data_IF_896189815023
#
_entry.id   IF_896189815023
#
_cell.length_a   1.000
_cell.length_b   1.000
_cell.length_c   1.000
_cell.angle_alpha   90.00
_cell.angle_beta   90.00
_cell.angle_gamma   90.00
#
_symmetry.space_group_name_H-M   'P 1'
#
loop_
_entity.id
_entity.type
_entity.pdbx_description
1 polymer ?
#
# COMPACT_ATOMS: atom_id res chain seq x y z
N UNK A 1 17.74 19.03 -2.76
CA UNK A 1 17.50 19.46 -1.63
C UNK A 1 18.28 18.77 -0.44
N UNK A 2 19.09 19.74 0.64
CA UNK A 2 19.44 18.88 1.30
C UNK A 2 18.41 19.12 2.73
N UNK A 3 18.41 18.17 3.42
CA UNK A 3 17.31 18.31 4.39
C UNK A 3 17.79 17.47 5.85
N UNK A 4 18.44 18.06 6.81
CA UNK A 4 18.31 17.42 7.98
C UNK A 4 16.86 17.23 9.37
N UNK A 5 16.88 15.66 9.76
CA UNK A 5 16.03 15.47 10.22
C UNK A 5 16.40 14.55 11.75
N UNK A 6 15.38 15.10 12.60
CA UNK A 6 15.74 14.25 13.92
C UNK A 6 14.65 13.39 14.02
N UNK A 7 15.48 11.72 14.27
CA UNK A 7 14.69 11.02 15.23
C UNK A 7 15.44 9.85 15.65
N UNK A 8 14.82 9.83 16.78
CA UNK A 8 15.31 9.16 18.45
C UNK A 8 16.58 9.38 18.67
N UNK A 9 16.53 10.79 18.57
CA UNK A 9 17.52 11.90 19.60
C UNK A 9 19.23 11.63 18.32
N UNK A 10 19.00 11.13 16.63
CA UNK A 10 19.80 10.75 15.94
C UNK A 10 19.60 11.88 14.83
N UNK A 11 20.34 12.56 14.69
CA UNK A 11 20.39 13.58 13.05
C UNK A 11 20.56 12.73 12.12
N UNK A 12 20.25 12.56 10.96
CA UNK A 12 19.68 12.26 9.62
C UNK A 12 19.77 13.29 8.58
N UNK A 13 20.71 13.19 7.74
CA UNK A 13 20.88 13.86 6.36
C UNK A 13 20.40 13.14 5.35
N UNK A 14 19.51 13.86 4.59
CA UNK A 14 18.28 12.83 3.43
C UNK A 14 18.64 13.96 2.34
N UNK A 15 19.04 14.05 1.01
CA UNK A 15 19.04 14.92 -0.57
C UNK A 15 17.79 14.04 -1.04
N UNK A 16 16.80 15.05 -0.89
CA UNK A 16 15.33 14.45 -1.87
C UNK A 16 15.17 15.11 -3.45
N UNK A 17 16.56 15.35 -4.00
CA UNK A 17 16.82 15.02 -5.31
C UNK A 17 17.12 13.48 -5.68
N UNK A 18 17.41 13.07 -4.96
CA UNK A 18 18.26 11.37 -5.10
C UNK A 18 16.51 10.67 -3.95
N UNK A 19 15.49 10.21 -4.52
CA UNK A 19 14.67 9.71 -4.18
C UNK A 19 14.45 8.21 -5.24
N UNK A 20 13.73 7.32 -4.41
CA UNK A 20 13.14 5.93 -5.03
C UNK A 20 11.35 6.28 -5.07
N UNK A 21 10.90 5.98 -5.94
CA UNK A 21 9.46 6.02 -6.49
C UNK A 21 8.66 4.82 -6.21
N UNK A 22 7.92 4.45 -5.28
CA UNK A 22 7.23 3.44 -5.15
C UNK A 22 5.58 3.04 -5.52
N UNK A 23 5.33 3.78 -6.61
CA UNK A 23 4.05 4.31 -7.02
C UNK A 23 4.78 2.93 -8.62
N UNK A 24 3.36 2.59 -8.94
CA UNK A 24 2.88 2.09 -10.28
C UNK A 24 2.51 3.20 -10.75
N UNK A 25 3.21 3.41 -12.15
CA UNK A 25 2.84 4.49 -13.59
C UNK A 25 1.13 3.82 -13.64
N UNK A 26 0.71 4.87 -13.26
CA UNK A 26 -0.91 4.41 -14.04
C UNK A 26 -1.38 4.88 -15.37
N UNK A 27 -1.07 4.03 -16.07
CA UNK A 27 -1.82 4.19 -17.63
C UNK A 27 -3.10 4.37 -18.12
N UNK A 28 -3.80 5.31 -18.10
CA UNK A 28 -5.08 5.15 -18.40
C UNK A 28 -5.44 4.69 -19.86
N UNK A 29 -6.18 3.99 -19.45
CA UNK A 29 -6.95 2.82 -21.11
C UNK A 29 -5.79 2.36 -21.76
N UNK A 30 -5.07 1.63 -20.85
CA UNK A 30 -3.59 0.98 -20.86
C UNK A 30 -2.95 -0.46 -20.06
N UNK A 31 -2.23 -0.78 -19.46
CA UNK A 31 -1.99 -2.11 -19.06
C UNK A 31 -2.11 -1.53 -17.17
N UNK A 32 -2.50 -1.76 -16.45
CA UNK A 32 -2.77 -1.69 -15.26
C UNK A 32 -2.76 -2.85 -13.90
N UNK A 33 -2.16 -2.94 -12.92
CA UNK A 33 -2.63 -3.75 -12.06
C UNK A 33 -4.05 -3.98 -11.88
N UNK A 34 -4.56 -5.14 -11.97
CA UNK A 34 -6.30 -4.87 -10.82
C UNK A 34 -6.26 -6.28 -10.57
N UNK A 35 -7.43 -5.74 -9.27
CA UNK A 35 -7.86 -6.75 -8.65
C UNK A 35 -8.90 -6.59 -8.74
N UNK A 36 -9.95 -7.80 -8.84
CA UNK A 36 -11.22 -8.30 -8.65
C UNK A 36 -11.76 -7.55 -10.16
N UNK A 37 -11.17 -7.68 -11.01
CA UNK A 37 -11.58 -7.89 -12.42
C UNK A 37 -12.33 -6.17 -13.18
N UNK A 38 -12.00 -5.45 -12.41
CA UNK A 38 -13.01 -3.87 -12.60
C UNK A 38 -12.62 -3.80 -13.62
N UNK A 39 -13.69 -3.06 -13.82
CA UNK A 39 -13.71 -1.84 -15.21
C UNK A 39 -11.84 -1.12 -14.85
N UNK A 40 -10.94 -1.08 -15.62
CA UNK A 40 -9.27 -0.42 -16.02
C UNK A 40 -10.04 1.16 -15.83
N UNK A 41 -9.18 1.63 -15.64
CA UNK A 41 -8.80 3.35 -15.49
C UNK A 41 -8.91 3.69 -17.20
N UNK A 42 -9.97 4.65 -17.31
CA UNK A 42 -10.17 5.62 -18.38
C UNK A 42 -9.83 6.99 -18.39
N UNK A 43 -9.42 7.51 -19.31
CA UNK A 43 -9.11 9.00 -19.73
C UNK A 43 -9.92 9.25 -21.08
N UNK A 44 -10.68 10.12 -20.95
CA UNK A 44 -11.30 10.60 -22.42
C UNK A 44 -11.28 12.10 -22.17
N UNK A 45 -11.84 12.74 -23.28
CA UNK A 45 -11.46 14.06 -23.48
C UNK A 45 -12.52 14.64 -22.69
N UNK A 46 -12.96 15.69 -22.10
CA UNK A 46 -14.13 16.26 -21.73
C UNK A 46 -15.01 17.04 -23.05
N UNK A 47 -16.22 16.58 -23.11
CA UNK A 47 -17.02 17.26 -24.08
C UNK A 47 -18.26 18.03 -23.74
N UNK A 48 -18.35 19.37 -24.46
CA UNK A 48 -19.08 20.09 -24.28
C UNK A 48 -20.10 20.42 -25.08
N UNK A 49 -21.49 19.97 -25.33
CA UNK A 49 -21.89 19.66 -27.02
C UNK A 49 -21.44 19.16 -27.76
N UNK A 50 -20.95 19.58 -28.92
CA UNK A 50 -20.34 19.04 -30.13
C UNK A 50 -18.97 19.03 -29.88
N UNK A 51 -18.58 19.83 -29.02
CA UNK A 51 -16.85 20.08 -28.66
C UNK A 51 -15.75 19.41 -28.08
N UNK A 52 -15.17 18.25 -28.24
CA UNK A 52 -14.18 17.75 -27.84
C UNK A 52 -12.80 18.66 -27.33
N UNK A 53 -12.17 18.70 -26.02
CA UNK A 53 -11.35 19.23 -25.98
C UNK A 53 -10.21 18.72 -25.84
N UNK A 54 -9.59 18.35 -26.79
CA UNK A 54 -8.43 17.19 -27.11
C UNK A 54 -7.78 18.02 -28.27
N UNK A 55 -6.50 18.43 -28.36
CA UNK A 55 -5.33 18.59 -29.11
C UNK A 55 -5.61 17.39 -30.32
N UNK A 56 -5.93 16.35 -30.48
CA UNK A 56 -5.96 15.56 -32.05
C UNK A 56 -7.00 16.09 -32.54
N UNK A 57 -8.43 15.81 -31.49
CA UNK A 57 -9.42 16.83 -32.23
C UNK A 57 -9.35 18.27 -32.76
N UNK A 58 -8.27 18.71 -32.83
CA UNK A 58 -8.37 20.29 -33.24
C UNK A 58 -8.58 21.22 -32.09
N UNK A 59 -8.82 21.16 -30.24
CA UNK A 59 -8.72 21.85 -29.65
C UNK A 59 -7.69 22.51 -29.14
N UNK A 60 -7.74 23.48 -28.70
CA UNK A 60 -6.53 24.29 -28.22
C UNK A 60 -5.76 23.50 -26.92
N UNK A 61 -6.68 22.63 -25.99
CA UNK A 61 -5.62 22.33 -25.03
C UNK A 61 -6.71 20.53 -25.08
N UNK A 62 -6.05 19.77 -24.82
CA UNK A 62 -6.58 18.88 -23.44
C UNK A 62 -7.15 19.34 -21.85
N UNK A 63 -8.28 18.70 -21.81
CA UNK A 63 -9.14 18.72 -20.52
C UNK A 63 -9.43 17.60 -20.51
N UNK A 64 -8.61 16.37 -20.15
CA UNK A 64 -9.99 15.00 -19.73
C UNK A 64 -10.49 14.66 -18.67
N UNK A 65 -11.22 14.00 -18.87
CA UNK A 65 -12.39 13.49 -17.23
C UNK A 65 -11.35 12.34 -17.29
N UNK A 66 -11.15 11.80 -16.08
CA UNK A 66 -10.29 10.47 -15.71
C UNK A 66 -11.54 9.77 -14.97
N UNK A 67 -11.94 8.37 -15.10
CA UNK A 67 -12.34 7.21 -14.04
C UNK A 67 -11.62 6.39 -13.63
N UNK A 68 -11.33 5.77 -12.27
CA UNK A 68 -10.62 4.81 -11.88
C UNK A 68 -11.39 4.10 -10.93
N UNK A 69 -11.19 3.00 -10.15
CA UNK A 69 -11.44 2.28 -9.18
C UNK A 69 -9.94 2.63 -8.62
N UNK A 70 -10.19 3.31 -7.35
CA UNK A 70 -8.83 3.57 -5.68
C UNK A 70 -8.44 2.16 -5.68
N UNK A 71 -8.88 1.01 -5.56
CA UNK A 71 -8.33 -0.18 -4.26
C UNK A 71 -7.95 -0.59 -5.04
N UNK A 72 -8.13 -0.58 -6.35
CA UNK A 72 -8.21 -2.33 -7.42
C UNK A 72 -7.14 -1.73 -8.80
N UNK A 73 -6.68 -0.73 -8.97
CA UNK A 73 -6.24 -0.28 -10.20
C UNK A 73 -5.25 0.06 -10.12
N UNK A 74 -4.59 0.24 -9.02
CA UNK A 74 -3.26 1.67 -8.79
C UNK A 74 -2.60 1.86 -7.41
N UNK A 75 -1.56 1.78 -7.08
CA UNK A 75 -0.75 2.32 -6.21
C UNK A 75 -1.49 3.44 -5.56
N UNK A 76 -2.43 3.72 -4.55
CA UNK A 76 -3.36 3.81 -3.36
C UNK A 76 -2.82 3.59 -1.43
N UNK A 77 -3.46 4.80 -0.96
CA UNK A 77 -3.72 4.49 0.30
C UNK A 77 -4.28 5.05 1.18
N UNK A 78 -4.97 4.31 1.76
CA UNK A 78 -6.22 3.98 2.41
C UNK A 78 -5.90 4.46 4.13
N UNK A 79 -6.98 4.62 5.06
CA UNK A 79 -7.63 4.98 6.18
C UNK A 79 -8.49 3.62 7.12
N UNK A 80 -8.61 4.31 7.86
CA UNK A 80 -9.66 3.72 8.90
C UNK A 80 -11.02 3.75 8.09
N UNK A 81 -11.37 4.86 7.60
CA UNK A 81 -12.74 5.10 6.59
C UNK A 81 -13.47 3.81 6.11
N UNK A 82 -12.26 3.06 5.79
CA UNK A 82 -12.55 1.81 4.11
C UNK A 82 -13.19 0.94 4.84
N UNK A 83 -13.80 1.04 6.45
CA UNK A 83 -14.86 0.10 7.12
C UNK A 83 -16.12 0.88 8.01
N UNK A 84 -15.51 1.88 8.25
CA UNK A 84 -16.86 2.68 8.55
C UNK A 84 -17.74 3.32 7.70
N UNK A 85 -18.97 3.75 8.35
CA UNK A 85 -20.04 4.42 7.45
C UNK A 85 -20.01 5.90 7.46
N UNK A 86 -19.34 6.44 7.81
CA UNK A 86 -18.77 7.55 8.13
C UNK A 86 -17.64 8.10 7.10
N UNK A 87 -17.39 8.95 6.72
CA UNK A 87 -16.41 9.35 5.63
C UNK A 87 -14.78 9.61 6.52
N UNK A 88 -14.36 9.01 6.50
CA UNK A 88 -12.79 9.70 7.33
C UNK A 88 -11.91 10.05 6.44
N UNK A 89 -11.18 10.62 6.45
CA UNK A 89 -10.19 11.10 5.02
C UNK A 89 -9.07 10.51 5.29
N UNK A 90 -8.38 9.76 4.54
CA UNK A 90 -7.09 9.50 4.36
C UNK A 90 -5.82 10.43 4.27
N UNK A 91 -5.84 11.51 3.93
CA UNK A 91 -5.52 12.56 3.93
C UNK A 91 -5.17 13.36 5.14
N UNK A 92 -6.26 13.02 6.27
CA UNK A 92 -6.04 13.38 7.64
C UNK A 92 -5.08 12.85 8.51
N UNK A 93 -4.84 11.13 8.32
CA UNK A 93 -3.72 10.47 8.51
C UNK A 93 -2.35 10.68 7.92
N UNK A 94 -1.96 11.48 7.52
CA UNK A 94 -0.98 11.86 7.60
C UNK A 94 -0.79 13.31 7.16
N UNK A 95 0.26 12.98 8.77
CA UNK A 95 0.60 14.09 9.74
C UNK A 95 1.85 14.96 9.28
N UNK A 96 2.79 14.44 9.13
CA UNK A 96 4.23 14.60 8.61
C UNK A 96 4.23 14.68 7.32
N UNK A 97 5.63 15.47 7.07
CA UNK A 97 6.01 15.18 5.64
C UNK A 97 6.78 13.55 5.42
N UNK A 98 7.44 13.26 6.29
CA UNK A 98 8.84 12.52 6.24
C UNK A 98 8.31 11.25 7.40
N UNK A 99 8.82 10.58 7.46
CA UNK A 99 8.20 9.27 8.27
C UNK A 99 9.28 8.34 8.41
N UNK A 100 10.17 7.93 9.80
CA UNK A 100 10.99 7.27 9.79
C UNK A 100 10.63 5.98 9.16
N UNK A 101 10.95 4.98 8.30
CA UNK A 101 10.79 3.70 7.66
C UNK A 101 11.84 2.67 7.45
N UNK A 102 11.20 1.35 7.37
CA UNK A 102 12.08 0.28 6.89
C UNK A 102 11.68 -0.51 6.14
N UNK A 103 12.39 -0.93 5.06
CA UNK A 103 12.20 -1.63 3.97
C UNK A 103 12.67 -3.01 4.70
N UNK A 104 11.99 -4.09 4.29
CA UNK A 104 11.94 -5.70 4.19
C UNK A 104 11.46 -6.06 3.21
N UNK A 105 12.25 -7.09 2.52
CA UNK A 105 11.88 -8.27 2.05
C UNK A 105 11.87 -9.47 2.45
N UNK A 106 10.54 -10.02 2.25
CA UNK A 106 10.05 -11.39 2.67
C UNK A 106 9.39 -12.43 1.45
N UNK A 107 9.86 -13.64 1.56
CA UNK A 107 9.63 -14.67 1.00
C UNK A 107 7.86 -15.37 1.48
N UNK A 108 7.00 -15.13 0.67
CA UNK A 108 5.85 -15.90 1.03
C UNK A 108 5.89 -17.02 1.37
N UNK A 109 5.34 -17.94 1.96
CA UNK A 109 5.66 -19.49 2.05
C UNK A 109 3.83 -19.81 1.73
N UNK A 110 3.63 -21.16 2.02
CA UNK A 110 2.36 -22.05 1.68
C UNK A 110 2.04 -22.06 2.90
N UNK A 111 0.48 -22.03 3.02
CA UNK A 111 -0.01 -21.80 4.04
C UNK A 111 -0.23 -22.75 4.78
N UNK A 112 0.03 -24.11 3.93
CA UNK A 112 0.06 -25.60 4.82
C UNK A 112 1.51 -25.75 5.32
N UNK A 113 2.74 -24.65 5.18
CA UNK A 113 4.00 -24.95 6.28
C UNK A 113 3.53 -23.97 7.06
N UNK A 114 2.52 -23.22 7.59
CA UNK A 114 2.57 -22.31 8.57
C UNK A 114 1.81 -22.83 10.01
N UNK A 115 1.89 -22.17 11.01
CA UNK A 115 0.72 -22.88 11.62
C UNK A 115 -0.25 -21.55 12.29
N UNK A 116 0.14 -20.66 11.12
CA UNK A 116 -0.43 -19.08 11.57
C UNK A 116 -1.99 -19.34 11.38
N UNK A 117 -3.05 -18.59 11.36
CA UNK A 117 -4.68 -18.63 11.57
C UNK A 117 -5.28 -17.47 10.60
N UNK A 118 -6.24 -18.00 9.97
CA UNK A 118 -6.50 -16.92 9.04
C UNK A 118 -8.31 -17.35 9.58
N UNK A 119 -9.32 -16.36 8.87
CA UNK A 119 -10.40 -17.20 9.50
C UNK A 119 -11.55 -17.57 8.31
N UNK A 120 -11.16 -17.87 6.97
CA UNK A 120 -11.75 -19.08 6.53
C UNK A 120 -10.68 -19.89 5.71
N UNK A 121 -11.66 -21.23 5.13
CA UNK A 121 -10.40 -22.27 5.08
C UNK A 121 -9.58 -21.55 3.96
N UNK A 122 -8.50 -21.79 4.16
CA UNK A 122 -7.00 -21.41 3.06
C UNK A 122 -6.51 -22.73 2.08
N UNK A 123 -6.62 -22.79 1.20
CA UNK A 123 -5.96 -24.24 0.44
C UNK A 123 -4.54 -24.12 0.78
N UNK A 124 -3.81 -25.35 1.31
CA UNK A 124 -2.41 -25.31 2.01
C UNK A 124 -1.96 -24.57 0.96
N UNK A 125 -1.42 -25.03 -0.91
CA UNK A 125 -0.98 -24.24 -1.39
C UNK A 125 -0.65 -22.67 -2.10
N UNK A 126 -1.98 -22.18 -1.00
CA UNK A 126 -1.89 -20.70 -1.34
C UNK A 126 -0.85 -19.95 -0.88
N UNK A 127 0.04 -18.86 -0.84
CA UNK A 127 1.25 -18.48 -0.28
C UNK A 127 0.70 -17.05 0.33
N UNK A 128 1.23 -17.08 1.34
CA UNK A 128 0.91 -16.09 3.03
C UNK A 128 2.31 -15.70 3.15
N UNK A 129 2.22 -14.46 3.68
CA UNK A 129 3.27 -13.84 4.94
C UNK A 129 2.62 -14.17 5.99
N UNK A 130 3.31 -14.96 6.71
CA UNK A 130 3.43 -15.40 7.98
C UNK A 130 4.03 -14.44 9.20
N UNK A 131 3.74 -14.80 10.59
CA UNK A 131 4.27 -13.85 11.43
C UNK A 131 5.71 -13.83 11.62
N UNK A 132 6.29 -15.48 11.37
CA UNK A 132 7.99 -16.13 11.48
C UNK A 132 8.53 -15.13 10.65
N UNK A 133 8.23 -15.15 9.06
CA UNK A 133 8.71 -14.59 8.31
C UNK A 133 9.16 -13.01 8.40
N UNK A 134 7.93 -12.42 8.94
CA UNK A 134 7.73 -10.68 9.50
C UNK A 134 9.02 -10.64 10.47
N UNK A 135 8.43 -11.36 11.28
CA UNK A 135 9.73 -11.43 12.41
C UNK A 135 11.12 -11.22 12.50
N UNK A 136 11.39 -12.46 11.68
CA UNK A 136 13.03 -12.60 10.78
C UNK A 136 13.05 -11.32 10.48
N UNK A 137 12.45 -10.87 9.51
CA UNK A 137 12.90 -9.84 8.41
C UNK A 137 13.68 -8.42 9.09
N UNK A 138 12.06 -8.34 9.85
CA UNK A 138 12.33 -7.02 11.00
C UNK A 138 12.91 -7.08 12.10
N UNK A 139 13.79 -7.97 12.48
CA UNK A 139 14.22 -8.16 13.50
C UNK A 139 15.95 -7.48 13.77
N UNK A 140 16.73 -7.37 12.70
CA UNK A 140 17.61 -6.28 12.65
C UNK A 140 17.54 -5.13 12.39
N UNK A 141 15.95 -4.70 12.15
CA UNK A 141 15.86 -2.79 11.87
C UNK A 141 14.91 -2.35 13.46
N UNK A 142 14.52 -3.51 14.24
CA UNK A 142 13.86 -3.06 15.36
C UNK A 142 14.44 -1.40 15.82
N UNK A 143 15.50 -1.97 16.47
CA UNK A 143 16.16 -0.74 16.64
C UNK A 143 16.21 0.94 16.37
N UNK A 144 15.74 1.12 15.02
CA UNK A 144 15.61 2.15 14.15
C UNK A 144 14.56 2.61 14.41
N UNK A 145 12.92 1.82 15.48
CA UNK A 145 11.95 2.57 15.95
C UNK A 145 11.26 3.30 14.39
N UNK A 146 10.75 2.50 13.86
CA UNK A 146 10.18 3.08 12.50
C UNK A 146 8.45 3.30 12.73
N UNK A 147 8.17 4.44 12.49
CA UNK A 147 6.47 4.94 12.71
C UNK A 147 6.21 4.13 10.88
N UNK A 148 6.69 3.85 10.04
CA UNK A 148 6.55 3.33 9.03
C UNK A 148 7.04 1.82 8.38
N UNK A 149 6.45 0.86 7.72
CA UNK A 149 7.05 -0.23 7.73
C UNK A 149 6.55 -0.29 5.79
N UNK A 150 7.71 -0.50 4.85
CA UNK A 150 7.61 -1.02 3.48
C UNK A 150 7.59 -3.06 3.62
N UNK A 151 7.01 -3.52 2.96
CA UNK A 151 7.64 -4.68 2.49
C UNK A 151 7.14 -4.73 1.05
N UNK A 152 8.33 -5.63 1.13
CA UNK A 152 8.89 -6.34 -0.52
C UNK A 152 8.15 -8.06 -0.31
N UNK A 153 7.27 -8.42 -1.29
CA UNK A 153 7.23 -9.82 -1.31
C UNK A 153 7.87 -10.09 -2.61
N UNK A 154 8.71 -11.43 -2.54
CA UNK A 154 9.26 -12.59 -3.80
C UNK A 154 8.38 -13.34 -4.05
N UNK A 155 8.33 -13.55 -5.38
CA UNK A 155 9.52 -13.24 -6.44
C UNK A 155 8.84 -11.94 -6.69
N UNK A 156 9.67 -10.92 -6.88
CA UNK A 156 9.56 -9.52 -7.62
C UNK A 156 9.88 -9.01 -8.82
N UNK A 157 9.08 -9.73 -9.54
CA UNK A 157 8.87 -9.58 -11.30
C UNK A 157 8.37 -8.12 -11.39
N UNK A 158 8.97 -7.62 -12.34
CA UNK A 158 8.58 -6.71 -12.71
C UNK A 158 6.91 -6.24 -13.35
N UNK A 159 6.70 -7.40 -13.89
CA UNK A 159 5.49 -7.67 -14.39
C UNK A 159 4.30 -7.65 -12.96
N UNK A 160 4.70 -7.60 -12.13
CA UNK A 160 3.64 -7.45 -10.86
C UNK A 160 2.98 -6.14 -10.80
N UNK A 161 3.67 -5.13 -11.89
CA UNK A 161 2.91 -3.56 -12.01
C UNK A 161 1.90 -3.90 -13.53
N UNK A 162 1.27 -4.79 -13.68
CA UNK A 162 0.43 -5.42 -14.31
C UNK A 162 -0.38 -6.64 -14.40
N UNK A 163 -0.32 -6.92 -13.21
CA UNK A 163 -1.02 -8.02 -12.75
C UNK A 163 -2.52 -8.32 -12.93
N UNK A 164 -3.01 -9.20 -13.66
CA UNK A 164 -4.79 -9.31 -13.07
C UNK A 164 -4.73 -10.75 -11.88
N UNK A 165 -4.70 -9.95 -11.13
CA UNK A 165 -4.81 -10.65 -9.71
C UNK A 165 -6.08 -12.09 -9.59
N UNK A 166 -7.15 -12.21 -10.51
CA UNK A 166 -7.90 -13.13 -10.74
C UNK A 166 -7.35 -13.86 -11.25
N UNK A 167 -6.31 -14.09 -12.29
CA UNK A 167 -5.40 -14.84 -13.01
C UNK A 167 -4.36 -15.48 -12.24
N UNK A 168 -3.93 -14.06 -11.61
CA UNK A 168 -2.46 -14.93 -10.25
C UNK A 168 -2.69 -14.49 -9.25
N UNK A 169 -3.45 -15.72 -8.31
CA UNK A 169 -3.73 -15.05 -6.96
C UNK A 169 -2.61 -14.76 -6.12
N UNK A 170 -3.25 -13.68 -5.85
CA UNK A 170 -2.11 -13.03 -4.70
C UNK A 170 -2.08 -13.61 -3.13
N UNK A 171 -0.23 -13.47 -3.13
CA UNK A 171 -0.60 -13.89 -1.97
C UNK A 171 -1.06 -12.75 -0.65
N UNK A 172 -1.02 -12.92 0.59
CA UNK A 172 -1.76 -12.14 1.41
C UNK A 172 -0.95 -12.31 2.95
N UNK A 173 -1.24 -11.33 4.22
CA UNK A 173 -1.06 -11.83 5.28
C UNK A 173 -1.89 -12.90 6.37
N UNK A 174 -1.34 -13.48 7.09
CA UNK A 174 -2.12 -14.05 7.97
C UNK A 174 -2.48 -13.19 9.23
N UNK A 175 -3.44 -13.70 10.15
CA UNK A 175 -4.04 -12.59 10.88
C UNK A 175 -2.68 -12.75 12.14
N UNK A 176 -1.64 -13.57 12.17
CA UNK A 176 -0.80 -13.61 13.36
C UNK A 176 0.23 -12.81 12.85
N UNK A 177 0.29 -12.53 11.86
CA UNK A 177 1.40 -11.69 10.87
C UNK A 177 0.72 -10.41 10.90
N UNK A 178 -0.59 -9.94 11.09
CA UNK A 178 -1.06 -8.39 11.26
C UNK A 178 -0.95 -8.13 12.56
N UNK A 179 -1.52 -9.16 13.48
CA UNK A 179 -1.25 -8.75 15.09
C UNK A 179 0.06 -8.79 15.59
N UNK A 180 0.99 -9.25 14.54
CA UNK A 180 2.69 -8.79 15.02
C UNK A 180 2.89 -7.08 14.23
N UNK A 181 2.55 -6.94 13.35
CA UNK A 181 2.57 -5.89 12.97
C UNK A 181 2.19 -4.62 13.45
N UNK A 182 1.07 -4.54 14.30
CA UNK A 182 0.10 -3.89 15.10
C UNK A 182 0.60 -3.61 16.38
N UNK A 183 1.64 -4.98 16.90
CA UNK A 183 2.22 -4.78 18.10
C UNK A 183 3.91 -4.19 18.17
N UNK A 184 4.12 -3.38 16.74
CA UNK A 184 4.98 -3.08 16.38
C UNK A 184 4.94 -1.65 16.53
N UNK A 185 3.50 -0.95 16.93
CA UNK A 185 3.53 0.64 16.17
C UNK A 185 3.45 0.92 15.13
N UNK A 186 3.75 0.16 14.22
CA UNK A 186 3.42 0.97 12.87
C UNK A 186 2.39 1.68 12.03
N UNK A 187 2.40 2.89 11.82
CA UNK A 187 1.60 3.74 11.52
C UNK A 187 1.43 3.62 10.01
N UNK A 188 2.58 3.63 9.25
CA UNK A 188 1.90 3.73 7.73
C UNK A 188 2.98 2.49 7.15
N UNK A 189 2.14 1.36 6.60
CA UNK A 189 2.61 -0.10 6.14
C UNK A 189 2.48 0.14 4.83
N UNK A 190 3.02 0.11 3.72
CA UNK A 190 3.17 -0.08 2.51
C UNK A 190 3.50 -1.41 1.89
N UNK A 191 2.83 -1.86 1.14
CA UNK A 191 2.86 -3.35 0.53
C UNK A 191 3.20 -3.23 -1.15
N UNK A 192 3.43 -4.31 -1.61
CA UNK A 192 3.45 -4.72 -3.32
C UNK A 192 2.88 -5.67 -3.51
N UNK A 193 1.63 -5.56 -2.85
CA UNK A 193 0.16 -6.81 -2.81
C UNK A 193 -1.07 -5.95 -2.93
N UNK A 194 -2.18 -6.63 -3.61
CA UNK A 194 -3.26 -5.83 -3.71
C UNK A 194 -4.37 -5.48 -2.82
N UNK A 195 -3.93 -5.87 -1.75
CA UNK A 195 -4.79 -6.35 -0.41
C UNK A 195 -3.91 -6.92 1.19
N UNK A 196 -4.17 -6.49 2.27
CA UNK A 196 -3.43 -7.62 3.53
C UNK A 196 -4.47 -9.10 3.49
N UNK A 197 -5.39 -8.51 3.15
CA UNK A 197 -6.75 -9.88 3.44
C UNK A 197 -6.26 -10.61 1.75
N UNK A 198 -6.86 -11.99 2.16
CA UNK A 198 -7.23 -12.58 1.11
C UNK A 198 -8.51 -11.94 0.28
N UNK A 199 -8.43 -12.29 -1.09
CA UNK A 199 -9.18 -11.88 -2.20
C UNK A 199 -10.53 -12.31 -1.93
N UNK A 200 -10.75 -14.04 -1.34
CA UNK A 200 -11.88 -14.56 -0.53
C UNK A 200 -11.85 -14.62 0.48
N UNK A 201 -12.49 -13.61 1.22
CA UNK A 201 -12.34 -13.73 3.05
C UNK A 201 -13.71 -13.57 3.65
N UNK A 202 -14.81 -14.02 2.78
CA UNK A 202 -16.07 -13.60 2.77
C UNK A 202 -16.45 -12.20 3.24
N UNK A 203 -15.66 -11.26 2.92
CA UNK A 203 -16.08 -10.09 2.82
C UNK A 203 -15.73 -9.20 4.62
N UNK A 204 -14.79 -10.33 5.14
CA UNK A 204 -14.79 -9.64 6.59
C UNK A 204 -13.67 -8.30 6.62
N UNK A 205 -12.59 -8.81 5.82
CA UNK A 205 -11.66 -7.98 5.82
C UNK A 205 -10.37 -8.19 7.50
N UNK A 206 -10.55 -9.11 7.88
CA UNK A 206 -10.18 -9.14 8.83
C UNK A 206 -8.67 -8.59 9.32
N UNK A 207 -7.91 -8.51 8.76
CA UNK A 207 -6.63 -8.14 8.54
C UNK A 207 -6.94 -6.60 8.51
N UNK A 208 -7.97 -5.81 7.95
CA UNK A 208 -8.13 -5.04 7.61
C UNK A 208 -8.38 -4.11 9.34
N UNK A 209 -9.21 -5.55 10.02
CA UNK A 209 -9.75 -4.93 11.35
C UNK A 209 -8.85 -5.29 12.54
N UNK A 210 -7.59 -5.83 12.18
CA UNK A 210 -7.02 -6.27 13.10
C UNK A 210 -5.67 -5.19 13.05
N UNK A 211 -5.58 -4.68 11.75
CA UNK A 211 -4.73 -3.37 11.76
C UNK A 211 -4.79 -1.99 12.37
N UNK A 212 -6.46 -1.81 12.39
CA UNK A 212 -7.22 -0.63 12.73
C UNK A 212 -8.04 -0.64 13.74
N UNK A 213 -7.89 -1.71 14.83
CA UNK A 213 -8.56 -2.11 15.79
C UNK A 213 -7.59 -2.21 16.61
N UNK A 214 -7.99 -3.27 17.74
CA UNK A 214 -7.05 -3.94 18.76
C UNK A 214 -5.68 -4.65 18.85
N UNK A 215 -5.36 -4.81 17.37
CA UNK A 215 -4.18 -5.61 16.85
C UNK A 215 -4.16 -7.14 16.86
N UNK A 216 -6.14 -7.64 17.40
CA UNK A 216 -5.94 -9.52 18.07
C UNK A 216 -7.52 -9.98 17.26
N UNK A 217 -8.24 -9.36 16.77
CA UNK A 217 -9.72 -9.83 16.70
C UNK A 217 -10.29 -9.32 15.03
N UNK A 218 -10.50 -10.07 14.17
CA UNK A 218 -10.64 -9.71 12.77
C UNK A 218 -12.12 -9.50 12.85
N UNK A 219 -12.84 -9.89 13.86
CA UNK A 219 -13.81 -9.37 13.59
C UNK A 219 -14.59 -8.06 14.58
N UNK A 220 -13.66 -7.50 15.13
CA UNK A 220 -13.76 -6.33 16.10
C UNK A 220 -13.94 -5.27 15.46
N UNK A 221 -14.45 -4.15 16.52
CA UNK A 221 -14.64 -3.25 16.18
C UNK A 221 -13.49 -2.44 15.41
N UNK A 222 -13.37 -1.25 14.82
CA UNK A 222 -11.84 -0.76 14.47
C UNK A 222 -12.17 0.46 15.21
N UNK A 223 -10.90 1.12 15.57
CA UNK A 223 -10.99 2.32 16.22
C UNK A 223 -11.54 3.46 15.16
N UNK A 224 -12.14 4.29 14.83
CA UNK A 224 -12.52 5.31 14.11
C UNK A 224 -11.31 6.57 14.24
N UNK A 225 -10.89 6.44 15.21
CA UNK A 225 -9.88 7.36 15.38
C UNK A 225 -7.95 7.40 14.74
N UNK A 226 -8.07 6.24 14.58
CA UNK A 226 -7.12 5.27 13.83
C UNK A 226 -6.45 6.62 12.65
N UNK A 227 -4.98 6.84 13.32
CA UNK A 227 -4.52 7.42 11.94
C UNK A 227 -3.81 6.01 11.31
N UNK A 228 -3.59 5.38 11.37
CA UNK A 228 -3.10 4.18 10.49
C UNK A 228 -3.54 4.44 9.22
N UNK A 229 -2.57 4.16 8.33
CA UNK A 229 -2.75 3.89 6.66
C UNK A 229 -2.07 2.80 6.41
N UNK A 230 -2.54 2.24 5.57
CA UNK A 230 -2.19 1.66 4.21
C UNK A 230 -2.02 1.88 2.85
N UNK A 231 -0.85 1.26 2.38
CA UNK A 231 -0.41 1.90 0.74
C UNK A 231 -0.57 0.41 0.05
N UNK A 232 -1.15 -0.28 -0.78
CA UNK A 232 -1.65 -1.11 -1.60
C UNK A 232 -0.35 -0.97 -3.06
N UNK A 233 -0.73 -2.41 -3.82
CA UNK A 233 -0.36 -1.96 -4.82
C UNK A 233 1.22 -1.09 -5.58
N UNK A 234 1.76 -1.24 -4.27
CA UNK A 234 3.05 -0.71 -4.53
C UNK A 234 4.06 -1.42 -4.79
N UNK A 235 5.23 -0.59 -5.74
CA UNK A 235 6.49 -2.09 -6.50
C UNK A 235 7.74 -1.07 -5.89
N UNK A 236 8.35 -2.16 -5.55
CA UNK A 236 9.45 -1.82 -4.91
C UNK A 236 10.46 -2.41 -5.75
N UNK A 237 11.56 -1.45 -6.81
CA UNK A 237 12.69 -1.94 -7.58
C UNK A 237 13.47 -3.04 -6.89
N UNK A 238 13.88 -4.08 -7.56
CA UNK A 238 14.87 -5.43 -6.89
C UNK A 238 15.84 -4.75 -6.28
N UNK A 239 17.12 -3.75 -6.66
CA UNK A 239 18.16 -3.20 -6.72
C UNK A 239 17.91 -2.18 -5.17
N UNK A 240 16.95 -1.80 -5.04
CA UNK A 240 16.79 -1.36 -4.06
C UNK A 240 16.69 -2.20 -2.31
N UNK A 241 17.57 -1.87 -1.60
CA UNK A 241 18.13 -2.51 -0.56
C UNK A 241 17.62 -2.34 0.38
N UNK A 242 16.90 -3.63 1.45
CA UNK A 242 16.42 -3.90 2.66
C UNK A 242 16.90 -2.76 3.84
N UNK A 243 16.53 -2.17 4.74
CA UNK A 243 17.18 -0.89 5.61
C UNK A 243 16.20 0.38 5.93
N UNK A 244 16.77 0.99 6.51
CA UNK A 244 16.13 2.38 7.43
C UNK A 244 16.24 3.57 6.03
N UNK A 245 15.29 4.25 5.49
CA UNK A 245 14.65 5.48 5.17
C UNK A 245 13.81 6.03 5.79
N UNK A 246 13.73 7.52 4.77
CA UNK A 246 12.43 8.06 5.27
C UNK A 246 11.13 7.53 3.68
N UNK A 247 10.46 7.63 3.85
CA UNK A 247 9.09 7.53 3.73
C UNK A 247 8.57 9.19 3.62
N UNK A 248 7.95 9.03 2.28
CA UNK A 248 6.77 10.27 2.00
C UNK A 248 5.84 9.91 1.10
N UNK A 249 4.68 9.90 1.65
CA UNK A 249 3.42 9.59 0.99
C UNK A 249 2.79 10.77 0.83
N UNK A 250 2.44 11.15 -1.20
CA UNK A 250 1.91 12.30 -1.89
C UNK A 250 0.84 11.84 -1.65
N UNK A 251 -0.07 12.68 -1.62
CA UNK A 251 -1.43 12.20 -2.58
C UNK A 251 -2.42 13.06 -2.28
N UNK A 252 -3.62 13.19 -3.49
CA UNK A 252 -4.22 14.02 -3.55
C UNK A 252 -5.65 14.43 -2.26
N UNK A 253 -6.05 16.03 -2.18
CA UNK A 253 -6.40 15.97 -1.12
C UNK A 253 -7.94 15.46 -1.46
N UNK A 254 -8.20 14.22 -1.16
CA UNK A 254 -9.34 14.15 -1.30
C UNK A 254 -10.13 13.20 -0.10
N UNK A 255 -11.55 14.13 -0.22
CA UNK A 255 -11.94 13.39 1.11
C UNK A 255 -13.07 11.95 1.00
N UNK A 256 -12.35 11.40 0.81
CA UNK A 256 -12.56 10.07 1.24
C UNK A 256 -11.73 8.87 1.66
N UNK A 257 -12.06 8.03 2.14
CA UNK A 257 -10.74 6.77 2.83
C UNK A 257 -9.78 6.22 1.79
N UNK A 258 -9.81 6.68 0.79
CA UNK A 258 -8.89 6.64 0.06
C UNK A 258 -8.12 7.01 -1.37
N UNK A 259 -6.79 7.26 -1.51
CA UNK A 259 -6.38 8.23 -2.73
C UNK A 259 -5.42 7.32 -2.95
N UNK A 260 -5.28 7.83 -4.34
CA UNK A 260 -4.34 7.00 -5.27
C UNK A 260 -2.99 7.77 -4.96
N UNK A 261 -2.27 7.20 -4.69
CA UNK A 261 -0.51 7.72 -3.98
C UNK A 261 0.44 7.77 -4.64
N UNK A 262 1.51 8.54 -4.23
CA UNK A 262 2.83 8.23 -4.64
C UNK A 262 3.66 8.12 -3.84
N UNK A 263 3.94 7.05 -2.94
CA UNK A 263 5.05 6.74 -1.94
C UNK A 263 6.37 7.22 -2.45
N UNK A 264 7.32 7.65 -1.76
CA UNK A 264 9.02 8.12 -1.96
C UNK A 264 9.49 7.13 -0.88
N UNK A 265 10.61 7.02 -0.77
CA UNK A 265 11.69 6.53 -0.22
C UNK A 265 13.33 7.78 -0.52
N UNK A 266 14.01 7.64 0.40
CA UNK A 266 14.87 8.54 0.70
C UNK A 266 15.66 8.26 1.54
N UNK A 267 16.75 7.38 0.75
CA UNK A 267 17.67 7.10 1.71
C UNK A 267 18.82 8.28 2.40
N UNK A 268 18.81 8.23 3.87
CA UNK A 268 20.18 8.83 4.70
C UNK A 268 21.61 8.86 3.89
N UNK A 269 21.64 10.08 3.46
CA UNK A 269 23.39 10.12 3.31
C UNK A 269 24.28 9.97 4.17
#
# INVERSE_FOLDING_TARGET
>A
MIISLQHQGKAYTIDTSHFIDLSIPYHFNGPQPNFYDVNPGKLIPLKVGEKSYSVRDGAGCNVPEISMNIHCTGTHTECVGHLLEENSSVTECIEDLFFPAVLITVQPILFSACHDRYHVDVQGDEQVINKESLEKAFQQFQDYYPSSLIIRTLPNFAKKQFYRYTEQIPTFFTHDAVAFLSSQEIQHLVVDIPSLDRMEDDGILGNHRIFWGNGKDFKGDVDPNSHRTITELAYIPEDVKDGFYFLEIQLPRFQCDAAPSRPILIKPV
#
